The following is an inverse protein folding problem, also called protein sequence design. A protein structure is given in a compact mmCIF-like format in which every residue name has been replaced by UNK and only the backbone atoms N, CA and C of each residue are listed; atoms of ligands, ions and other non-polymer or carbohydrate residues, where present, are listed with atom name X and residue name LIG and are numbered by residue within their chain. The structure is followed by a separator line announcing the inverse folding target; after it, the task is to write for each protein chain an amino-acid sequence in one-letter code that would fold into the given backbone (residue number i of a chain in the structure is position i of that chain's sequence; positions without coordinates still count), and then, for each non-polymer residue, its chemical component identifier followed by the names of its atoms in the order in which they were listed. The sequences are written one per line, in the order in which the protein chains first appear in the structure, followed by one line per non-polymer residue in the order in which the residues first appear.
data_IF_238289230022
#
_entry.id   IF_238289230022
#
_cell.length_a   1.000
_cell.length_b   1.000
_cell.length_c   1.000
_cell.angle_alpha   90.00
_cell.angle_beta   90.00
_cell.angle_gamma   90.00
#
_symmetry.space_group_name_H-M   'P 1'
#
loop_
_entity.id
_entity.type
_entity.pdbx_description
1 polymer ?
#
# COMPACT_ATOMS: atom_id res chain seq x y z
N UNK A 1 13.94 -23.73 -7.20
CA UNK A 1 14.58 -24.64 -5.90
C UNK A 1 15.92 -23.74 -5.38
N UNK A 2 16.80 -23.56 -6.21
CA UNK A 2 18.02 -23.24 -5.62
C UNK A 2 18.34 -21.56 -4.90
N UNK A 3 17.23 -20.64 -5.32
CA UNK A 3 17.15 -19.51 -4.62
C UNK A 3 16.19 -19.18 -3.62
N UNK A 4 15.49 -20.16 -3.32
CA UNK A 4 14.77 -20.32 -2.07
C UNK A 4 15.84 -21.06 -1.02
N UNK A 5 17.06 -21.66 -1.52
CA UNK A 5 17.72 -22.53 -0.81
C UNK A 5 18.97 -21.46 -0.40
N UNK A 6 19.34 -20.32 -0.94
CA UNK A 6 20.24 -19.61 -1.23
C UNK A 6 19.18 -18.17 0.19
N UNK A 7 18.08 -17.97 0.01
CA UNK A 7 18.00 -16.42 1.17
C UNK A 7 17.07 -17.66 2.30
N UNK A 8 16.81 -18.96 2.41
CA UNK A 8 16.76 -19.84 3.75
C UNK A 8 18.28 -19.69 4.02
N UNK A 9 18.94 -20.39 3.21
CA UNK A 9 20.49 -20.32 3.64
C UNK A 9 21.18 -19.31 4.56
N UNK A 10 21.14 -18.10 3.83
CA UNK A 10 21.64 -17.00 4.06
C UNK A 10 20.52 -16.59 6.07
N UNK A 11 19.65 -16.61 6.24
CA UNK A 11 19.13 -16.92 7.32
C UNK A 11 19.18 -18.11 8.18
N UNK A 12 19.62 -19.01 7.95
CA UNK A 12 20.52 -20.05 8.97
C UNK A 12 21.61 -20.18 9.04
N UNK A 13 22.60 -19.25 8.08
CA UNK A 13 24.41 -19.75 8.65
C UNK A 13 24.25 -18.47 8.74
N UNK A 14 23.36 -17.23 8.88
CA UNK A 14 23.47 -16.08 9.90
C UNK A 14 23.83 -16.64 11.85
N UNK A 15 22.94 -17.48 12.00
CA UNK A 15 22.70 -18.13 13.39
C UNK A 15 23.77 -19.35 13.44
N UNK A 16 24.56 -19.96 12.83
CA UNK A 16 25.47 -20.62 13.11
C UNK A 16 27.02 -20.45 13.09
N UNK A 17 27.52 -19.02 12.95
CA UNK A 17 28.81 -18.39 13.70
C UNK A 17 29.98 -18.75 12.61
N UNK A 18 29.62 -19.84 11.67
CA UNK A 18 30.79 -20.09 10.83
C UNK A 18 30.19 -19.97 9.18
N UNK A 19 30.59 -18.84 8.67
CA UNK A 19 30.87 -18.73 7.48
C UNK A 19 32.10 -19.44 6.49
N UNK A 20 31.79 -20.66 5.73
CA UNK A 20 33.42 -20.96 4.99
C UNK A 20 33.69 -19.56 4.14
N UNK A 21 35.11 -19.67 4.14
CA UNK A 21 36.16 -18.63 3.32
C UNK A 21 36.05 -18.64 2.25
N UNK A 22 34.88 -19.82 1.59
CA UNK A 22 34.95 -20.20 0.00
C UNK A 22 34.31 -19.11 -0.35
N UNK A 23 32.63 -18.86 0.31
CA UNK A 23 31.49 -18.41 -0.10
C UNK A 23 31.53 -16.83 -0.16
N UNK A 24 32.58 -16.42 0.99
CA UNK A 24 33.14 -15.00 0.55
C UNK A 24 33.44 -14.30 -0.88
N UNK A 25 34.59 -15.43 -1.43
CA UNK A 25 35.36 -15.06 -2.43
C UNK A 25 34.70 -15.85 -3.85
N UNK A 26 33.69 -16.66 -3.77
CA UNK A 26 32.63 -16.98 -4.72
C UNK A 26 31.70 -15.81 -4.96
N UNK A 27 31.40 -14.87 -3.57
CA UNK A 27 30.23 -13.77 -4.06
C UNK A 27 31.43 -12.75 -4.03
N UNK A 28 32.75 -12.43 -3.92
CA UNK A 28 32.96 -11.10 -4.53
C UNK A 28 33.81 -11.39 -5.73
N UNK A 29 33.78 -12.77 -6.77
CA UNK A 29 34.19 -12.80 -7.29
C UNK A 29 32.92 -12.49 -8.90
N UNK A 30 32.07 -13.04 -7.54
CA UNK A 30 30.56 -12.68 -8.72
C UNK A 30 30.49 -11.35 -8.67
N UNK A 31 30.33 -10.86 -7.60
CA UNK A 31 30.41 -9.08 -7.36
C UNK A 31 31.51 -8.57 -8.59
N UNK A 32 32.49 -8.38 -8.83
CA UNK A 32 33.79 -8.77 -9.68
C UNK A 32 33.43 -8.80 -11.17
N UNK A 33 32.76 -9.73 -11.36
CA UNK A 33 32.51 -9.87 -12.69
C UNK A 33 31.44 -9.72 -13.22
N UNK A 34 30.42 -9.13 -12.48
CA UNK A 34 29.52 -7.26 -12.72
C UNK A 34 30.26 -5.88 -13.02
N UNK A 35 30.89 -6.37 -14.07
CA UNK A 35 31.79 -5.03 -14.04
C UNK A 35 30.84 -3.97 -14.35
N UNK A 36 31.03 -2.71 -13.48
CA UNK A 36 29.79 -1.56 -13.56
C UNK A 36 30.31 -0.67 -14.99
N UNK A 37 31.00 -1.34 -16.12
CA UNK A 37 30.71 -0.54 -17.42
C UNK A 37 30.02 -0.44 -18.55
N UNK A 38 28.99 -1.75 -17.90
CA UNK A 38 27.94 -1.69 -19.08
C UNK A 38 26.37 -0.81 -19.18
N UNK A 39 27.09 0.70 -18.73
CA UNK A 39 25.47 1.24 -18.78
C UNK A 39 25.36 1.96 -19.98
N UNK A 40 25.69 1.22 -21.14
CA UNK A 40 25.40 1.65 -22.09
C UNK A 40 24.31 0.92 -22.64
N UNK A 41 23.29 1.98 -23.17
CA UNK A 41 22.20 1.86 -23.66
C UNK A 41 22.36 0.18 -24.64
N UNK A 42 22.02 -0.55 -24.38
CA UNK A 42 21.43 -1.44 -25.35
C UNK A 42 20.15 -0.81 -25.82
N UNK A 43 20.61 -1.24 -27.41
CA UNK A 43 19.51 -0.71 -28.50
C UNK A 43 18.42 -1.62 -28.51
N UNK A 44 18.01 -1.87 -27.48
CA UNK A 44 16.80 -3.11 -26.98
C UNK A 44 15.32 -2.10 -27.53
N UNK A 45 14.76 -2.56 -28.22
CA UNK A 45 13.44 -1.29 -28.58
C UNK A 45 11.82 -1.93 -27.90
N UNK A 46 12.59 -2.93 -26.87
CA UNK A 46 11.40 -3.15 -25.94
C UNK A 46 11.43 -2.96 -24.30
N UNK A 47 12.40 -1.85 -24.22
CA UNK A 47 12.43 -1.50 -22.92
C UNK A 47 11.52 -0.40 -22.68
N UNK A 48 10.51 -0.95 -21.30
CA UNK A 48 9.64 -0.17 -21.01
C UNK A 48 10.40 1.31 -19.85
N UNK A 49 10.38 2.43 -20.40
CA UNK A 49 11.03 3.50 -19.98
C UNK A 49 10.26 3.92 -18.16
N UNK A 50 9.03 3.50 -18.14
CA UNK A 50 8.46 3.36 -16.52
C UNK A 50 9.15 2.70 -15.44
N UNK A 51 10.45 1.90 -15.93
CA UNK A 51 11.27 1.06 -15.10
C UNK A 51 11.93 1.64 -13.94
N UNK A 52 12.52 3.51 -14.80
CA UNK A 52 13.28 4.08 -14.49
C UNK A 52 12.72 5.23 -13.95
N UNK A 53 11.31 5.83 -14.13
CA UNK A 53 10.99 7.08 -14.21
C UNK A 53 9.97 6.60 -13.13
N UNK A 54 9.94 7.95 -11.74
CA UNK A 54 9.22 8.29 -10.99
C UNK A 54 8.02 8.31 -11.06
N UNK A 55 6.96 8.49 -9.99
CA UNK A 55 5.45 8.22 -10.35
C UNK A 55 5.55 9.64 -11.33
N UNK A 56 5.85 11.03 -11.16
CA UNK A 56 5.09 11.95 -11.65
C UNK A 56 5.38 11.92 -13.15
N UNK A 57 7.00 11.42 -13.15
CA UNK A 57 7.49 10.95 -14.76
C UNK A 57 6.51 10.05 -15.46
N UNK A 58 5.81 9.23 -15.13
CA UNK A 58 5.30 8.61 -15.38
C UNK A 58 3.65 8.89 -15.94
N UNK A 59 3.18 10.01 -15.43
CA UNK A 59 2.25 10.71 -14.94
C UNK A 59 2.08 11.86 -16.36
N UNK A 60 3.48 12.10 -16.27
CA UNK A 60 3.51 13.21 -17.61
C UNK A 60 3.57 12.44 -18.98
N UNK A 61 4.90 11.16 -18.69
CA UNK A 61 4.80 10.66 -20.34
C UNK A 61 3.09 9.75 -20.48
N UNK A 62 2.54 9.46 -19.68
CA UNK A 62 1.06 9.49 -19.95
C UNK A 62 0.55 10.81 -20.91
N UNK A 63 0.57 11.27 -21.02
CA UNK A 63 0.10 13.05 -21.02
C UNK A 63 -0.73 13.18 -20.28
N UNK A 64 -0.21 13.20 -18.95
CA UNK A 64 -1.67 13.99 -17.66
C UNK A 64 -0.59 14.82 -17.40
N UNK A 65 -1.09 16.08 -17.16
CA UNK A 65 -0.12 17.34 -15.99
C UNK A 65 -0.33 16.68 -14.47
N UNK A 66 1.26 16.84 -14.09
CA UNK A 66 0.98 16.02 -12.70
C UNK A 66 1.88 17.25 -11.71
N UNK A 67 1.57 17.47 -10.39
CA UNK A 67 1.80 17.92 -9.51
C UNK A 67 2.19 17.31 -8.42
N UNK A 68 3.51 17.57 -7.68
CA UNK A 68 3.87 17.32 -6.31
C UNK A 68 3.54 18.29 -4.88
N UNK A 69 3.29 17.62 -3.93
CA UNK A 69 2.47 18.86 -2.97
C UNK A 69 3.44 17.87 -1.82
N UNK A 70 3.95 19.02 -0.35
CA UNK A 70 4.25 17.91 1.21
C UNK A 70 3.35 18.55 1.80
N UNK A 71 3.14 17.58 2.60
CA UNK A 71 2.58 18.31 3.53
C UNK A 71 2.76 17.67 5.17
N UNK A 72 2.77 18.70 6.06
CA UNK A 72 3.26 18.26 7.38
C UNK A 72 2.41 17.59 7.95
N UNK A 73 2.68 16.57 8.83
CA UNK A 73 2.27 15.48 9.73
C UNK A 73 2.12 17.03 11.17
N UNK A 74 0.75 16.71 11.95
CA UNK A 74 1.36 16.98 13.70
C UNK A 74 2.06 16.49 14.41
N UNK A 75 2.72 15.22 13.88
CA UNK A 75 4.38 14.74 14.85
C UNK A 75 5.15 14.96 14.16
N UNK A 76 5.41 15.88 12.95
CA UNK A 76 6.46 16.12 11.84
C UNK A 76 7.52 15.31 10.84
N UNK A 77 6.62 14.20 10.32
CA UNK A 77 6.83 13.60 9.18
C UNK A 77 6.41 14.70 7.85
N UNK A 78 6.93 14.77 6.73
CA UNK A 78 6.78 15.09 5.37
C UNK A 78 6.22 14.73 4.43
N UNK A 79 5.20 14.33 4.07
CA UNK A 79 4.57 13.56 3.17
C UNK A 79 4.40 14.07 2.14
N UNK A 80 4.77 13.31 0.79
CA UNK A 80 4.32 13.66 -0.48
C UNK A 80 3.19 13.03 -1.29
N UNK A 81 2.31 14.16 -1.50
CA UNK A 81 1.22 14.04 -2.44
C UNK A 81 1.83 13.92 -4.09
N UNK A 82 1.16 13.03 -4.63
CA UNK A 82 1.14 13.57 -6.16
C UNK A 82 -0.51 13.75 -6.51
N UNK A 83 -0.25 14.46 -7.72
CA UNK A 83 -1.46 14.69 -7.93
C UNK A 83 -2.06 15.09 -9.60
N UNK A 84 -3.58 14.03 -10.14
CA UNK A 84 -3.28 14.57 -11.83
C UNK A 84 -4.14 16.08 -11.45
N UNK A 85 -4.25 17.23 -11.69
CA UNK A 85 -5.07 18.08 -11.72
C UNK A 85 -6.16 17.88 -12.26
N UNK A 86 -7.24 18.14 -12.13
CA UNK A 86 -8.53 18.14 -12.44
C UNK A 86 -9.20 19.85 -12.73
N UNK A 87 -10.31 20.04 -13.86
CA UNK A 87 -10.55 21.15 -13.74
C UNK A 87 -11.25 21.82 -12.47
N UNK A 88 -12.03 23.44 -13.29
CA UNK A 88 -12.66 24.17 -12.12
C UNK A 88 -13.78 23.26 -11.48
N UNK A 89 -13.95 23.07 -10.28
CA UNK A 89 -15.15 22.33 -9.68
C UNK A 89 -15.09 20.83 -10.08
N UNK A 90 -14.07 20.15 -10.36
CA UNK A 90 -13.51 18.58 -10.75
C UNK A 90 -13.45 18.42 -8.63
N UNK A 91 -14.35 17.29 -8.71
CA UNK A 91 -14.02 16.79 -7.21
C UNK A 91 -13.13 15.93 -6.79
N UNK A 92 -12.57 16.13 -5.59
CA UNK A 92 -10.57 15.24 -4.99
C UNK A 92 -11.13 14.49 -4.89
N UNK A 93 -10.39 13.27 -5.35
CA UNK A 93 -10.07 11.97 -4.90
C UNK A 93 -8.81 11.11 -4.34
N UNK A 94 -8.87 10.85 -3.35
CA UNK A 94 -7.56 10.35 -3.06
C UNK A 94 -7.58 8.89 -2.84
N UNK A 95 -6.59 8.73 -3.51
CA UNK A 95 -6.35 7.39 -3.81
C UNK A 95 -4.93 6.68 -2.49
N UNK A 96 -4.84 6.08 -1.62
CA UNK A 96 -3.83 5.78 -1.10
C UNK A 96 -3.39 4.08 -0.93
N UNK A 97 -2.14 4.22 -1.02
CA UNK A 97 -1.58 2.62 -1.57
C UNK A 97 -1.72 1.61 -0.17
N UNK A 98 -1.26 0.36 -0.32
CA UNK A 98 -0.71 -0.55 0.76
C UNK A 98 0.50 -0.33 1.59
N UNK A 99 0.99 -1.57 2.03
CA UNK A 99 1.81 -1.89 2.49
C UNK A 99 3.11 -2.45 1.85
N UNK A 100 4.23 -1.10 1.49
CA UNK A 100 5.71 -1.67 1.06
C UNK A 100 5.36 -1.12 0.04
N UNK A 101 4.12 -0.16 -0.52
CA UNK A 101 3.91 0.31 -2.05
C UNK A 101 3.89 1.92 -1.73
N UNK A 102 3.76 2.31 -3.23
CA UNK A 102 3.72 4.05 -3.32
C UNK A 102 2.55 4.18 -4.17
N UNK A 103 2.34 5.69 -4.25
CA UNK A 103 1.81 5.89 -5.40
C UNK A 103 1.73 5.80 -6.99
N UNK A 104 3.08 5.11 -7.43
CA UNK A 104 3.42 4.43 -8.46
C UNK A 104 2.45 3.55 -8.77
N UNK A 105 1.43 2.64 -7.77
CA UNK A 105 1.12 1.42 -7.80
C UNK A 105 -0.37 2.26 -8.62
N UNK A 106 -0.81 3.10 -8.72
CA UNK A 106 -2.15 3.49 -9.57
C UNK A 106 -1.90 4.09 -10.62
N UNK A 107 -1.11 4.01 -10.96
CA UNK A 107 -0.75 4.53 -12.34
C UNK A 107 0.39 3.54 -13.41
N UNK A 108 0.98 2.51 -12.65
CA UNK A 108 1.66 1.29 -13.36
C UNK A 108 1.19 0.69 -14.46
N UNK A 109 -0.07 0.37 -14.18
CA UNK A 109 -1.01 -0.63 -15.64
C UNK A 109 -1.03 0.35 -16.91
N UNK A 110 -0.56 1.88 -16.92
CA UNK A 110 -0.47 2.58 -17.82
C UNK A 110 -2.23 3.14 -18.04
N UNK A 111 -1.87 4.49 -19.42
CA UNK A 111 -2.64 4.65 -19.61
C UNK A 111 -4.06 3.79 -20.66
N UNK A 112 -5.35 4.27 -19.85
CA UNK A 112 -6.82 3.49 -20.47
C UNK A 112 -7.07 1.94 -19.55
N UNK A 113 -5.81 2.06 -18.28
CA UNK A 113 -6.02 0.80 -17.70
C UNK A 113 -6.21 1.57 -15.96
N UNK A 114 -4.56 1.88 -15.62
CA UNK A 114 -4.34 2.67 -14.43
C UNK A 114 -6.14 3.50 -13.71
N UNK A 115 -5.84 2.71 -12.76
CA UNK A 115 -7.47 3.68 -12.07
C UNK A 115 -6.61 5.42 -12.16
N UNK A 116 -6.02 5.83 -11.82
CA UNK A 116 -5.58 7.22 -11.73
C UNK A 116 -5.68 7.89 -13.28
N UNK A 117 -5.43 7.44 -13.75
CA UNK A 117 -5.56 7.84 -15.38
C UNK A 117 -7.16 7.45 -15.64
N UNK A 118 -7.75 6.62 -15.73
CA UNK A 118 -9.09 6.58 -15.86
C UNK A 118 -10.03 7.33 -14.72
N UNK A 119 -9.83 7.60 -13.55
CA UNK A 119 -10.44 8.68 -12.62
C UNK A 119 -9.92 10.41 -13.72
N UNK A 120 -8.73 10.66 -13.76
CA UNK A 120 -8.87 11.60 -14.47
C UNK A 120 -9.48 11.96 -15.70
N UNK A 121 -9.72 10.87 -16.42
CA UNK A 121 -10.13 10.96 -17.83
C UNK A 121 -12.23 11.37 -17.43
N UNK A 122 -12.61 10.91 -16.30
CA UNK A 122 -13.75 11.03 -16.00
C UNK A 122 -13.43 12.31 -15.12
N UNK A 123 -12.75 13.35 -15.45
CA UNK A 123 -12.87 14.79 -14.97
C UNK A 123 -12.65 14.64 -13.02
N UNK A 124 -12.50 14.10 -12.51
CA UNK A 124 -11.88 13.64 -11.00
C UNK A 124 -10.72 15.02 -11.29
N UNK A 125 -10.00 15.31 -9.64
CA UNK A 125 -9.00 15.80 -9.91
C UNK A 125 -8.26 15.25 -8.49
N UNK A 126 -7.80 13.94 -9.10
CA UNK A 126 -6.67 13.01 -8.68
C UNK A 126 -5.52 12.67 -7.70
N UNK A 127 -5.73 12.64 -6.48
CA UNK A 127 -4.47 12.72 -5.65
C UNK A 127 -3.85 11.27 -5.02
N UNK A 128 -2.60 11.15 -5.16
CA UNK A 128 -2.10 10.07 -4.94
C UNK A 128 -1.36 10.27 -3.51
N UNK A 129 -1.84 9.52 -2.58
CA UNK A 129 -1.02 9.83 -1.26
C UNK A 129 0.01 9.09 -1.03
N UNK A 130 1.01 9.14 0.07
CA UNK A 130 2.31 8.34 -0.09
C UNK A 130 2.43 8.30 1.33
N UNK A 131 2.41 7.36 2.61
CA UNK A 131 2.55 6.98 3.61
C UNK A 131 3.91 7.32 4.10
N UNK A 132 4.16 7.90 5.01
CA UNK A 132 5.35 7.88 5.72
C UNK A 132 6.36 6.69 5.84
N UNK A 133 7.54 6.92 5.55
CA UNK A 133 8.67 6.25 5.71
C UNK A 133 8.40 5.53 3.91
N UNK A 134 7.86 5.46 3.01
CA UNK A 134 7.61 4.56 1.69
C UNK A 134 8.86 5.83 0.88
N UNK A 135 9.16 5.62 0.05
CA UNK A 135 10.14 5.88 -0.86
C UNK A 135 9.81 7.81 -1.02
N UNK A 136 8.70 8.07 -1.52
CA UNK A 136 8.44 9.71 -1.51
C UNK A 136 8.00 10.08 -0.50
N UNK A 137 8.23 9.64 1.01
CA UNK A 137 7.75 10.37 2.31
C UNK A 137 8.31 9.87 3.60
N UNK A 138 9.54 9.72 2.95
CA UNK A 138 11.26 9.38 3.82
C UNK A 138 12.20 10.51 4.80
N UNK A 139 11.08 11.72 5.25
CA UNK A 139 11.39 12.70 5.52
C UNK A 139 10.82 13.46 6.83
N UNK A 140 11.64 13.96 7.89
CA UNK A 140 10.44 13.91 9.28
C UNK A 140 11.57 15.84 9.29
N UNK A 141 10.98 16.90 10.36
CA UNK A 141 11.68 17.79 10.42
C UNK A 141 12.48 17.53 11.31
N UNK A 142 13.07 16.91 12.15
CA UNK A 142 13.97 16.58 13.12
C UNK A 142 14.60 15.38 13.51
N UNK A 143 13.92 14.25 12.45
CA UNK A 143 14.43 12.53 12.65
C UNK A 143 15.01 12.74 11.55
N UNK A 144 16.25 11.50 11.68
CA UNK A 144 16.73 10.95 10.57
C UNK A 144 16.38 9.31 10.10
N UNK A 145 16.07 8.97 8.91
CA UNK A 145 15.55 7.80 8.60
C UNK A 145 17.18 7.28 8.87
N UNK A 146 17.80 7.16 8.96
CA UNK A 146 18.87 6.40 10.01
C UNK A 146 19.12 6.00 11.15
N UNK A 147 17.74 6.60 11.80
CA UNK A 147 17.78 6.61 13.71
C UNK A 147 15.98 5.64 13.53
N UNK A 148 16.21 4.53 14.77
CA UNK A 148 15.17 3.70 14.84
C UNK A 148 13.75 4.47 14.99
N UNK A 149 14.53 5.56 16.16
CA UNK A 149 12.80 6.68 16.51
C UNK A 149 12.14 7.24 14.81
N UNK A 150 12.81 7.34 14.24
CA UNK A 150 12.24 7.62 12.44
C UNK A 150 11.14 6.38 11.89
N UNK A 151 11.31 5.06 12.64
CA UNK A 151 10.61 4.00 12.33
C UNK A 151 9.54 3.75 13.30
N UNK A 152 9.64 4.77 14.40
CA UNK A 152 8.16 4.00 15.63
C UNK A 152 6.90 4.53 15.00
N UNK A 153 6.48 3.93 14.04
CA UNK A 153 5.26 4.27 13.66
C UNK A 153 4.45 2.79 13.16
N UNK A 154 3.55 2.83 13.14
CA UNK A 154 2.46 1.56 12.18
C UNK A 154 1.04 2.36 11.11
N UNK A 155 0.43 1.73 11.10
CA UNK A 155 -0.71 2.18 10.37
C UNK A 155 -1.78 3.20 11.09
N UNK A 156 -1.27 2.85 12.59
CA UNK A 156 -2.15 3.33 13.70
C UNK A 156 -1.83 4.85 13.15
N UNK A 157 -0.35 5.14 13.69
CA UNK A 157 0.00 6.65 12.88
C UNK A 157 0.00 7.15 11.77
N UNK A 158 -0.16 6.25 10.83
CA UNK A 158 -0.69 6.64 9.42
C UNK A 158 -2.14 6.99 9.46
N UNK A 159 -3.32 6.32 10.15
CA UNK A 159 -3.94 7.29 10.50
C UNK A 159 -4.79 8.10 11.29
N UNK A 160 -3.97 8.16 12.48
CA UNK A 160 -4.13 9.55 13.10
C UNK A 160 -2.97 10.91 12.98
N UNK A 161 -2.28 10.62 11.93
CA UNK A 161 -1.69 12.34 11.59
C UNK A 161 -1.32 12.15 10.01
N UNK A 162 -1.12 10.71 9.26
CA UNK A 162 -1.44 10.99 7.79
C UNK A 162 -1.90 11.52 7.07
N UNK A 163 -3.04 10.73 7.40
CA UNK A 163 -4.32 10.80 6.96
C UNK A 163 -5.19 12.15 6.49
N UNK A 164 -5.22 12.88 8.31
CA UNK A 164 -5.83 13.80 8.84
C UNK A 164 -4.92 15.06 8.09
N UNK A 165 -3.05 15.16 8.07
CA UNK A 165 -2.80 16.22 7.37
C UNK A 165 -3.29 16.13 5.56
N UNK A 166 -3.33 14.78 5.26
CA UNK A 166 -3.60 14.71 3.64
C UNK A 166 -4.60 14.87 3.04
N UNK A 167 -5.97 14.68 4.24
CA UNK A 167 -7.25 15.35 4.16
C UNK A 167 -7.94 16.67 4.14
N UNK A 168 -7.07 17.04 5.27
CA UNK A 168 -7.17 18.52 5.60
C UNK A 168 -6.68 19.32 4.25
N UNK A 169 -5.49 19.22 3.51
CA UNK A 169 -4.59 19.66 3.16
C UNK A 169 -5.42 19.65 1.20
N UNK A 170 -6.03 18.33 0.76
CA UNK A 170 -6.59 18.35 -0.22
C UNK A 170 -8.23 19.18 -0.07
N UNK A 171 -8.68 19.25 1.02
CA UNK A 171 -10.11 19.77 1.18
C UNK A 171 -10.00 21.52 1.33
N UNK A 172 -9.22 21.82 1.71
CA UNK A 172 -8.42 23.07 2.17
C UNK A 172 -7.98 23.62 0.76
N UNK A 173 -7.18 23.22 -0.36
CA UNK A 173 -6.96 23.70 -1.45
C UNK A 173 -8.19 23.42 -2.19
N UNK A 174 -8.89 22.39 -2.14
CA UNK A 174 -10.14 22.55 -3.28
C UNK A 174 -11.50 22.93 -2.78
N UNK A 175 -11.27 23.84 -1.49
CA UNK A 175 -12.33 24.21 -0.89
C UNK A 175 -14.11 23.50 -1.11
N UNK A 176 -13.44 22.31 -0.79
CA UNK A 176 -14.93 21.35 -0.93
C UNK A 176 -14.37 20.28 -0.29
N UNK A 177 -15.39 19.05 0.35
CA UNK A 177 -15.23 17.93 1.18
C UNK A 177 -14.43 16.82 0.12
N UNK A 178 -13.62 15.85 0.43
CA UNK A 178 -13.25 14.89 -0.08
C UNK A 178 -14.35 13.79 -0.54
N UNK A 179 -14.29 13.94 -1.84
CA UNK A 179 -15.23 13.20 -2.67
C UNK A 179 -15.81 11.41 -2.45
N UNK A 180 -14.26 10.93 -2.48
CA UNK A 180 -13.90 9.85 -2.27
C UNK A 180 -12.73 9.18 -2.18
N UNK A 181 -12.77 8.86 -1.23
CA UNK A 181 -11.35 7.92 -0.22
C UNK A 181 -11.16 6.78 -1.04
N UNK A 182 -9.89 6.48 -1.83
CA UNK A 182 -9.73 4.92 -2.53
C UNK A 182 -9.14 3.95 -1.57
N UNK A 183 -9.19 3.70 -0.86
CA UNK A 183 -7.80 2.68 -0.02
C UNK A 183 -7.41 1.40 -0.67
N UNK A 184 -5.79 0.63 -0.79
CA UNK A 184 -5.80 -0.53 -1.30
C UNK A 184 -4.95 -1.58 -0.02
N UNK A 185 -5.85 -2.34 0.47
CA UNK A 185 -4.97 -2.75 1.74
C UNK A 185 -4.41 -2.30 3.21
N UNK A 186 -3.45 -2.14 3.59
CA UNK A 186 -2.95 -0.95 4.57
C UNK A 186 -3.61 0.46 4.41
N UNK A 187 -3.67 0.50 3.56
CA UNK A 187 -4.52 1.90 2.90
C UNK A 187 -6.18 2.04 3.42
N UNK A 188 -6.71 0.63 3.67
CA UNK A 188 -8.05 0.77 3.99
C UNK A 188 -8.06 0.62 5.87
N UNK A 189 -6.80 0.08 6.25
CA UNK A 189 -6.47 -0.21 7.95
C UNK A 189 -6.26 1.01 8.45
N UNK A 190 -5.86 2.39 7.49
CA UNK A 190 -5.06 3.39 8.15
C UNK A 190 -6.45 4.34 8.17
N UNK A 191 -7.61 4.19 7.00
CA UNK A 191 -8.95 4.63 7.20
C UNK A 191 -9.35 4.51 8.16
N UNK A 192 -9.96 2.85 8.83
CA UNK A 192 -10.69 2.68 9.83
C UNK A 192 -9.72 2.80 11.32
N UNK A 193 -8.66 3.60 11.52
CA UNK A 193 -8.27 3.85 12.02
C UNK A 193 -9.16 5.50 12.10
N UNK A 194 -8.40 6.49 11.43
CA UNK A 194 -8.76 7.30 10.97
C UNK A 194 -10.31 7.60 11.34
N UNK A 195 -10.78 6.83 10.76
CA UNK A 195 -12.51 7.01 10.97
C UNK A 195 -13.10 6.79 12.15
N UNK A 196 -12.59 6.34 13.05
CA UNK A 196 -12.65 5.97 14.33
C UNK A 196 -12.21 6.86 15.56
N UNK A 197 -10.93 6.65 15.48
CA UNK A 197 -10.38 7.60 16.27
C UNK A 197 -10.24 9.44 16.11
N UNK A 198 -10.48 9.96 14.58
CA UNK A 198 -10.37 11.22 14.15
C UNK A 198 -12.09 11.81 13.12
N UNK A 199 -13.30 11.43 13.98
CA UNK A 199 -14.06 11.85 13.66
C UNK A 199 -14.44 13.11 12.62
N UNK A 200 -13.94 14.35 13.46
CA UNK A 200 -14.16 15.06 13.04
C UNK A 200 -13.08 14.97 10.96
N UNK A 201 -12.30 14.51 11.13
CA UNK A 201 -11.51 14.28 9.72
C UNK A 201 -12.06 13.66 8.79
N UNK A 202 -13.14 12.10 9.14
CA UNK A 202 -14.05 11.46 8.74
C UNK A 202 -15.14 11.96 8.11
N UNK A 203 -15.91 13.08 8.79
CA UNK A 203 -16.72 14.22 8.17
C UNK A 203 -16.51 14.67 6.72
N UNK A 204 -14.63 14.79 6.67
CA UNK A 204 -14.50 15.65 5.49
C UNK A 204 -14.62 14.94 3.84
N UNK A 205 -14.90 13.21 4.42
CA UNK A 205 -14.89 12.46 3.20
C UNK A 205 -16.26 11.98 3.38
N UNK A 206 -16.93 11.46 1.99
CA UNK A 206 -17.98 11.84 1.70
C UNK A 206 -18.62 10.04 1.23
N UNK A 207 -17.26 9.47 0.80
CA UNK A 207 -17.70 8.16 0.67
C UNK A 207 -16.40 7.66 0.72
N UNK A 208 -15.96 5.73 1.26
CA UNK A 208 -14.63 5.12 0.82
C UNK A 208 -15.22 4.00 0.47
N UNK A 209 -14.14 3.23 -0.94
CA UNK A 209 -13.89 2.82 -1.73
C UNK A 209 -13.07 1.86 -1.08
N UNK A 210 -13.04 0.48 -0.48
CA UNK A 210 -12.15 -0.45 0.17
C UNK A 210 -11.85 -1.35 -0.62
N UNK A 211 -10.03 -1.10 -0.91
CA UNK A 211 -10.28 -2.75 -2.10
C UNK A 211 -9.00 -3.78 -1.22
N UNK A 212 -9.37 -5.05 -1.34
CA UNK A 212 -8.49 -6.03 -0.32
C UNK A 212 -9.01 -5.22 1.02
N UNK A 213 -10.44 -5.06 1.77
CA UNK A 213 -10.26 -4.57 3.26
C UNK A 213 -9.39 -4.98 4.08
N UNK A 214 -8.84 -4.38 4.78
CA UNK A 214 -7.61 -5.30 6.28
C UNK A 214 -8.33 -4.50 7.50
N UNK A 215 -9.18 -4.98 8.23
CA UNK A 215 -8.47 -4.81 9.93
C UNK A 215 -9.02 -6.08 10.19
N UNK A 216 -9.33 -7.14 9.94
CA UNK A 216 -9.25 -8.98 10.78
C UNK A 216 -8.53 -9.10 9.84
N UNK A 217 -7.25 -9.57 10.67
CA UNK A 217 -5.86 -10.75 9.54
C UNK A 217 -6.17 -12.00 9.80
N UNK A 218 -7.14 -12.88 11.36
CA UNK A 218 -6.40 -13.92 11.75
C UNK A 218 -7.34 -15.25 11.37
N UNK A 219 -7.77 -14.86 9.80
CA UNK A 219 -8.10 -15.94 8.66
C UNK A 219 -7.30 -15.96 7.43
N UNK A 220 -6.12 -15.41 7.83
CA UNK A 220 -5.13 -14.61 6.40
C UNK A 220 -4.35 -16.30 6.32
N UNK A 221 -4.51 -16.68 4.99
CA UNK A 221 -3.95 -17.85 4.28
C UNK A 221 -2.55 -17.47 3.49
N UNK A 222 -1.68 -16.49 3.71
CA UNK A 222 -0.66 -16.26 3.27
C UNK A 222 0.79 -17.11 4.10
N UNK A 223 1.74 -17.52 3.52
CA UNK A 223 2.50 -18.18 4.31
C UNK A 223 3.42 -16.90 5.23
N UNK A 224 3.36 -15.76 5.18
CA UNK A 224 3.61 -14.71 6.06
C UNK A 224 3.14 -14.95 7.64
N UNK A 225 2.17 -15.98 7.58
CA UNK A 225 1.83 -16.12 8.90
C UNK A 225 2.47 -17.02 9.36
N UNK A 226 3.47 -18.01 9.00
CA UNK A 226 4.36 -19.04 9.26
C UNK A 226 5.98 -17.91 9.87
N UNK A 227 5.96 -16.74 9.42
CA UNK A 227 6.97 -16.09 10.24
C UNK A 227 6.57 -15.41 11.76
N UNK A 228 4.88 -15.88 12.39
CA UNK A 228 4.73 -15.24 13.18
C UNK A 228 5.18 -15.84 14.45
N UNK A 229 5.93 -16.83 14.81
CA UNK A 229 6.49 -17.48 15.50
C UNK A 229 7.50 -16.84 16.05
N UNK A 230 8.37 -16.34 14.98
CA UNK A 230 9.82 -15.84 14.97
C UNK A 230 10.02 -14.07 14.86
N UNK A 231 8.91 -13.61 14.88
CA UNK A 231 8.12 -11.78 15.37
C UNK A 231 9.93 -11.54 15.88
N UNK A 232 10.24 -12.12 17.06
CA UNK A 232 10.79 -11.75 18.10
C UNK A 232 12.28 -11.40 17.50
N UNK A 233 12.66 -12.52 17.05
CA UNK A 233 14.13 -12.57 16.48
C UNK A 233 14.02 -11.60 15.06
N UNK A 234 13.17 -11.70 14.53
CA UNK A 234 12.91 -10.80 13.31
C UNK A 234 13.01 -8.83 13.97
N UNK A 235 11.96 -8.64 14.67
CA UNK A 235 12.24 -7.68 15.29
C UNK A 235 13.83 -7.48 15.59
N UNK A 236 14.58 -8.10 16.24
CA UNK A 236 16.09 -8.06 16.70
C UNK A 236 16.48 -7.81 15.40
N UNK A 237 16.62 -8.38 14.77
CA UNK A 237 17.47 -8.56 13.50
C UNK A 237 17.18 -6.98 12.85
N UNK A 238 15.82 -6.98 12.43
CA UNK A 238 15.58 -5.72 11.69
C UNK A 238 16.46 -4.33 12.70
N UNK A 239 15.74 -4.18 13.78
CA UNK A 239 16.33 -2.98 14.52
C UNK A 239 18.12 -3.19 14.30
N UNK A 240 18.76 -4.02 14.63
CA UNK A 240 20.34 -4.21 14.77
C UNK A 240 20.89 -3.29 13.42
N UNK A 241 20.41 -4.26 12.00
CA UNK A 241 20.75 -4.01 11.03
C UNK A 241 20.50 -3.04 9.93
N UNK A 242 18.99 -2.84 10.21
CA UNK A 242 18.27 -2.09 9.47
C UNK A 242 17.89 -0.67 10.16
N UNK A 243 17.90 -0.52 11.65
CA UNK A 243 17.43 0.24 12.37
C UNK A 243 15.91 0.63 11.97
N UNK A 244 15.14 -0.49 12.16
CA UNK A 244 13.40 -1.14 11.79
C UNK A 244 12.93 -0.43 10.75
N UNK A 245 14.18 -0.13 9.96
CA UNK A 245 13.06 -0.28 8.76
C UNK A 245 12.85 -2.05 7.88
N UNK A 246 12.18 -1.65 7.43
CA UNK A 246 11.83 -3.01 6.16
C UNK A 246 11.63 -2.90 4.74
N UNK A 247 12.11 -3.75 4.59
CA UNK A 247 12.62 -3.91 2.33
C UNK A 247 12.11 -2.40 2.26
N UNK A 248 13.61 -2.03 2.87
CA UNK A 248 14.12 -0.19 1.96
C UNK A 248 14.19 -0.45 -0.02
N UNK A 249 13.68 0.30 -0.66
CA UNK A 249 14.29 0.60 -2.03
C UNK A 249 15.61 0.95 -2.02
N UNK A 250 16.59 -0.27 -2.18
CA UNK A 250 18.04 -0.03 -2.49
C UNK A 250 18.01 -0.54 -3.83
N UNK A 251 19.76 -0.33 -4.22
CA UNK A 251 20.16 -0.35 -5.35
C UNK A 251 20.57 -2.35 -5.34
N UNK A 252 20.36 -2.79 -3.97
CA UNK A 252 19.71 -4.32 -4.32
C UNK A 252 19.01 -4.87 -4.43
N UNK A 253 17.96 -4.62 -4.32
CA UNK A 253 16.33 -4.46 -4.95
C UNK A 253 16.30 -4.58 -6.43
N UNK A 254 16.69 -3.33 -6.69
CA UNK A 254 16.95 -2.64 -8.14
C UNK A 254 18.14 -3.54 -8.97
N UNK A 255 19.02 -3.85 -8.71
CA UNK A 255 19.69 -4.84 -9.34
C UNK A 255 19.01 -6.09 -9.27
N UNK A 256 18.45 -6.70 -8.12
CA UNK A 256 17.87 -7.94 -8.76
C UNK A 256 16.50 -7.93 -9.08
N UNK A 257 16.09 -6.86 -9.12
CA UNK A 257 14.90 -6.73 -10.22
C UNK A 257 15.32 -6.98 -11.76
N UNK A 258 16.34 -6.04 -12.17
CA UNK A 258 16.75 -5.61 -12.95
C UNK A 258 17.74 -7.38 -13.42
N UNK A 259 18.30 -7.59 -13.35
CA UNK A 259 19.47 -9.07 -13.41
C UNK A 259 18.45 -10.21 -12.79
N UNK A 260 17.87 -9.80 -12.09
CA UNK A 260 17.23 -11.43 -11.58
C UNK A 260 15.70 -11.80 -12.29
N UNK A 261 15.49 -11.13 -12.67
CA UNK A 261 13.89 -11.05 -13.06
C UNK A 261 13.78 -10.47 -14.26
N UNK A 262 14.97 -10.25 -15.17
CA UNK A 262 14.80 -9.67 -16.37
C UNK A 262 15.00 -10.47 -17.64
N UNK A 263 14.33 -10.18 -18.84
CA UNK A 263 14.21 -10.96 -20.11
C UNK A 263 13.84 -12.27 -20.16
N UNK A 264 13.87 -13.00 -19.49
CA UNK A 264 13.96 -14.78 -19.46
C UNK A 264 12.43 -15.06 -19.43
N UNK A 265 11.65 -15.90 -20.02
CA UNK A 265 10.18 -16.33 -19.66
C UNK A 265 9.93 -17.09 -18.57
N UNK A 266 11.34 -17.94 -17.80
CA UNK A 266 11.31 -18.77 -16.69
C UNK A 266 11.78 -17.88 -15.65
N UNK A 267 12.88 -17.08 -15.82
CA UNK A 267 12.97 -15.99 -14.79
C UNK A 267 11.86 -14.77 -13.96
N UNK A 268 11.20 -14.57 -15.07
CA UNK A 268 10.13 -13.49 -15.38
C UNK A 268 8.84 -14.36 -13.94
N UNK A 269 8.69 -15.81 -14.26
CA UNK A 269 7.64 -16.29 -13.65
C UNK A 269 8.16 -16.97 -12.28
N UNK A 270 9.25 -17.27 -12.06
CA UNK A 270 9.98 -17.28 -10.75
C UNK A 270 9.54 -16.08 -9.71
N UNK A 271 10.14 -14.91 -10.34
CA UNK A 271 9.45 -13.68 -9.73
C UNK A 271 8.33 -13.30 -9.60
N UNK A 272 7.54 -13.92 -10.64
CA UNK A 272 5.75 -13.47 -10.18
C UNK A 272 5.52 -14.02 -9.11
N UNK A 273 6.10 -15.61 -9.59
CA UNK A 273 5.31 -17.13 -8.14
C UNK A 273 5.95 -16.09 -7.21
N UNK A 274 6.85 -15.51 -6.16
CA UNK A 274 6.96 -15.18 -5.10
C UNK A 274 5.99 -14.20 -4.75
N UNK A 275 5.65 -12.99 -5.75
CA UNK A 275 4.09 -12.23 -5.47
C UNK A 275 3.03 -13.23 -5.49
N UNK A 276 2.95 -14.39 -5.77
CA UNK A 276 1.55 -15.02 -6.13
C UNK A 276 1.87 -15.71 -4.56
N UNK A 277 2.94 -16.26 -3.99
CA UNK A 277 2.77 -17.18 -3.27
C UNK A 277 2.14 -16.52 -1.66
N UNK A 278 2.23 -14.67 -1.94
CA UNK A 278 1.95 -14.15 -0.68
C UNK A 278 1.11 -13.85 -1.03
N UNK A 279 0.44 -13.27 -2.23
CA UNK A 279 -0.59 -12.47 -2.46
C UNK A 279 -2.08 -13.16 -3.05
N UNK A 280 -1.43 -14.48 -3.50
CA UNK A 280 -2.59 -15.26 -4.30
C UNK A 280 -2.15 -15.83 -5.60
N UNK A 281 -2.60 -16.68 -6.49
CA UNK A 281 -2.29 -16.93 -7.77
C UNK A 281 -3.15 -16.52 -8.42
N UNK A 282 -2.58 -15.74 -9.31
CA UNK A 282 -3.60 -15.41 -10.69
C UNK A 282 -2.42 -15.09 -12.19
N UNK A 283 -1.73 -15.89 -12.75
CA UNK A 283 -1.56 -15.75 -14.08
C UNK A 283 -1.84 -15.64 -14.97
N UNK A 284 -3.41 -16.03 -15.29
CA UNK A 284 -3.88 -15.09 -16.40
C UNK A 284 -4.20 -13.53 -15.96
N UNK A 285 -4.45 -12.98 -14.72
CA UNK A 285 -4.31 -11.77 -14.74
C UNK A 285 -3.65 -10.68 -15.14
N UNK A 286 -2.23 -11.51 -14.71
CA UNK A 286 -1.13 -10.56 -14.50
C UNK A 286 -0.11 -10.39 -15.53
N UNK A 287 0.04 -9.46 -16.02
CA UNK A 287 0.83 -9.00 -17.13
C UNK A 287 2.54 -8.62 -17.10
N UNK A 288 3.16 -10.05 -17.11
CA UNK A 288 4.77 -10.14 -16.72
C UNK A 288 5.45 -9.11 -17.28
N UNK A 289 4.83 -8.15 -18.56
CA UNK A 289 5.50 -6.91 -19.33
C UNK A 289 5.48 -6.12 -18.26
N UNK A 290 5.20 -5.78 -17.39
CA UNK A 290 4.72 -4.96 -15.82
C UNK A 290 5.69 -5.44 -15.06
N UNK A 291 6.37 -6.72 -14.65
CA UNK A 291 6.58 -7.36 -13.65
C UNK A 291 8.64 -6.24 -13.25
N UNK A 292 9.14 -6.08 -14.27
CA UNK A 292 10.24 -5.24 -13.79
C UNK A 292 9.66 -3.54 -13.98
N UNK A 293 8.65 -3.30 -14.21
CA UNK A 293 8.85 -2.07 -13.32
C UNK A 293 7.64 -1.90 -12.14
N UNK A 294 7.09 -3.16 -11.53
CA UNK A 294 6.65 -3.21 -10.48
C UNK A 294 7.65 -3.52 -9.53
N UNK A 295 8.68 -4.48 -9.54
CA UNK A 295 9.95 -4.68 -8.91
C UNK A 295 10.98 -3.55 -8.80
N UNK A 296 10.94 -2.48 -9.51
CA UNK A 296 11.66 -1.17 -9.20
C UNK A 296 10.92 -0.22 -8.50
N UNK A 297 9.79 -0.36 -8.19
CA UNK A 297 8.64 0.71 -7.73
C UNK A 297 8.14 0.15 -6.06
N UNK A 298 8.44 -1.40 -6.12
CA UNK A 298 7.85 -2.30 -4.76
C UNK A 298 9.00 -3.33 -4.76
N UNK A 299 9.28 -3.59 -3.53
CA UNK A 299 8.74 -3.20 -1.98
C UNK A 299 9.57 -1.99 -2.45
N UNK A 300 8.93 -0.46 -1.41
CA UNK A 300 9.53 0.98 -1.28
C UNK A 300 9.38 1.24 0.05
N UNK A 301 9.95 0.22 1.17
CA UNK A 301 10.18 0.73 2.51
C UNK A 301 9.11 0.16 2.89
N UNK A 302 8.86 0.29 4.28
CA UNK A 302 7.90 0.16 5.94
C UNK A 302 8.89 0.10 7.04
N UNK A 303 7.91 0.70 8.48
CA UNK A 303 8.35 0.03 9.15
C UNK A 303 7.96 -1.17 10.20
N UNK A 304 9.37 -1.66 10.50
CA UNK A 304 9.45 -3.12 11.25
C UNK A 304 8.17 -2.76 12.19
N UNK A 305 7.67 -2.03 12.84
CA UNK A 305 6.83 -1.78 14.02
C UNK A 305 4.82 -2.00 13.17
N UNK A 306 4.84 -1.31 11.71
CA UNK A 306 4.07 -1.98 10.94
C UNK A 306 3.24 -3.18 11.00
N UNK A 307 4.88 -4.16 10.52
CA UNK A 307 4.87 -5.54 10.37
C UNK A 307 4.35 -5.85 11.56
N UNK A 308 4.85 -5.74 12.95
CA UNK A 308 4.43 -6.28 14.29
C UNK A 308 3.16 -5.86 14.50
N UNK A 309 2.53 -4.84 14.35
CA UNK A 309 1.21 -4.77 14.71
C UNK A 309 0.09 -5.39 13.79
N UNK A 310 0.65 -5.48 12.71
CA UNK A 310 -0.25 -6.74 11.67
C UNK A 310 0.12 -8.14 12.31
N UNK A 311 1.14 -8.49 12.72
CA UNK A 311 1.63 -9.55 13.27
C UNK A 311 0.44 -9.68 14.87
N UNK A 312 0.42 -8.78 15.18
CA UNK A 312 -0.32 -8.88 16.74
C UNK A 312 -1.98 -8.81 16.21
N UNK A 313 -2.54 -8.30 15.42
CA UNK A 313 -3.77 -8.24 14.65
C UNK A 313 -4.20 -9.87 14.30
N UNK A 314 -3.00 -10.60 13.88
CA UNK A 314 -3.00 -11.86 13.49
C UNK A 314 -3.51 -13.01 14.99
N UNK A 315 -2.26 -12.19 16.11
CA UNK A 315 -2.92 -13.40 16.94
C UNK A 315 -4.16 -13.13 17.62
N UNK A 316 -3.96 -12.03 18.21
CA UNK A 316 -5.37 -11.76 19.18
C UNK A 316 -6.52 -11.85 17.93
N UNK A 317 -6.57 -11.77 17.06
CA UNK A 317 -7.86 -11.58 15.98
C UNK A 317 -8.56 -10.28 16.03
N UNK A 318 -8.20 -9.11 16.71
CA UNK A 318 -8.64 -8.14 17.17
C UNK A 318 -7.82 -6.73 16.12
N UNK A 319 -8.81 -6.07 15.95
CA UNK A 319 -8.37 -4.84 15.12
C UNK A 319 -8.43 -3.59 16.66
N UNK A 320 -7.19 -3.62 17.12
CA UNK A 320 -6.50 -2.52 18.32
C UNK A 320 -5.48 -1.95 17.88
N UNK A 321 -5.49 -0.72 19.14
CA UNK A 321 -3.69 -0.07 18.67
C UNK A 321 -2.92 -1.32 19.40
N UNK A 322 -1.73 -0.68 19.11
CA UNK A 322 -0.59 -1.30 18.97
C UNK A 322 -0.18 -1.90 20.46
N UNK A 323 -0.07 -3.43 20.94
CA UNK A 323 0.12 -4.10 22.20
C UNK A 323 1.92 -3.43 22.58
N UNK A 324 1.92 -2.53 23.41
CA UNK A 324 3.45 -3.03 23.74
C UNK A 324 4.04 -3.24 24.75
N UNK A 325 2.85 -4.28 25.09
CA UNK A 325 3.09 -5.12 26.32
C UNK A 325 2.36 -4.61 27.52
N UNK A 326 2.01 -5.19 28.86
CA UNK A 326 1.13 -5.02 29.89
C UNK A 326 1.76 -3.56 30.61
N UNK A 327 3.23 -3.29 31.04
CA UNK A 327 3.71 -2.67 31.84
C UNK A 327 3.47 -0.72 31.10
N UNK A 328 3.68 -1.25 29.35
CA UNK A 328 4.00 0.12 29.10
C UNK A 328 2.59 0.61 28.21
N UNK A 329 1.97 -0.86 28.24
CA UNK A 329 0.18 -0.41 27.99
C UNK A 329 -0.28 0.27 28.98
N UNK A 330 -0.10 0.03 30.09
CA UNK A 330 -1.01 0.62 31.36
C UNK A 330 -0.67 2.09 31.32
N UNK A 331 0.53 2.48 31.06
CA UNK A 331 1.68 4.17 30.95
C UNK A 331 1.04 4.58 29.54
N UNK A 332 0.57 3.75 28.55
CA UNK A 332 -0.27 4.56 27.45
C UNK A 332 -1.79 4.67 27.07
N UNK A 333 -2.70 3.70 27.92
CA UNK A 333 -3.77 3.12 27.90
C UNK A 333 -4.73 3.72 28.92
N UNK A 334 -4.17 3.64 29.80
CA UNK A 334 -4.43 3.20 31.12
C UNK A 334 -5.25 1.92 31.65
N UNK A 335 -4.76 0.70 30.65
CA UNK A 335 -5.36 -0.42 30.33
C UNK A 335 -4.17 -1.48 30.21
N UNK A 336 -4.56 -2.66 30.83
CA UNK A 336 -3.16 -4.04 30.66
C UNK A 336 -3.12 -4.43 29.43
N UNK A 337 -4.60 -4.70 28.37
CA UNK A 337 -4.45 -4.57 26.86
C UNK A 337 -4.54 -3.08 26.15
N UNK A 338 -4.10 -3.23 24.44
CA UNK A 338 -4.83 -2.07 23.82
C UNK A 338 -6.03 -2.08 24.15
N UNK A 339 -6.60 -0.90 23.44
CA UNK A 339 -7.74 -0.40 23.12
C UNK A 339 -8.13 -0.63 21.61
N UNK A 340 -9.49 -1.35 21.33
CA UNK A 340 -9.69 -1.84 20.11
C UNK A 340 -10.65 -0.25 19.43
N UNK A 341 -10.27 -0.39 18.07
CA UNK A 341 -10.85 0.83 17.16
C UNK A 341 -11.73 0.16 16.93
N UNK A 342 -13.28 1.43 17.42
CA UNK A 342 -14.51 1.55 17.33
C UNK A 342 -15.11 1.45 15.85
N UNK A 343 -15.21 0.23 15.53
CA UNK A 343 -15.81 0.28 14.39
C UNK A 343 -17.17 0.84 13.78
N UNK A 344 -17.84 0.66 14.70
CA UNK A 344 -19.31 0.91 15.10
C UNK A 344 -19.15 2.72 14.65
N UNK A 345 -18.40 3.60 14.80
CA UNK A 345 -18.29 4.84 15.04
C UNK A 345 -18.13 5.38 13.63
N UNK A 346 -18.00 4.42 12.69
CA UNK A 346 -17.59 5.31 11.57
C UNK A 346 -18.91 5.21 10.46
N UNK A 347 -19.41 6.47 10.64
CA UNK A 347 -20.41 6.91 9.67
C UNK A 347 -19.76 7.09 8.51
N UNK A 348 -19.15 7.14 7.80
CA UNK A 348 -18.78 7.29 6.51
C UNK A 348 -19.15 5.96 5.81
N UNK A 349 -20.10 6.66 4.60
CA UNK A 349 -20.47 5.10 4.20
C UNK A 349 -19.38 4.92 3.54
N UNK A 350 -19.34 3.42 3.16
CA UNK A 350 -17.91 2.11 2.72
C UNK A 350 -18.43 0.80 1.89
N UNK A 351 -18.02 0.84 0.46
CA UNK A 351 -18.09 -0.17 -0.15
C UNK A 351 -17.08 -1.03 -0.24
N UNK A 352 -17.01 -2.11 0.11
CA UNK A 352 -15.91 -3.90 0.38
C UNK A 352 -15.73 -4.34 -0.72
N UNK A 353 -14.61 -4.18 -1.58
CA UNK A 353 -14.06 -4.92 -2.21
C UNK A 353 -12.99 -5.87 -1.99
N UNK A 354 -13.55 -7.10 -2.22
CA UNK A 354 -12.69 -8.50 -1.98
C UNK A 354 -12.47 -9.39 -3.26
N UNK A 355 -11.25 -10.20 -3.53
CA UNK A 355 -11.19 -11.13 -4.02
C UNK A 355 -11.38 -12.72 -3.35
N UNK A 356 -11.93 -13.45 -4.10
CA UNK A 356 -11.53 -15.13 -3.44
C UNK A 356 -10.50 -15.62 -3.43
N UNK A 357 -9.23 -15.38 -4.39
CA UNK A 357 -8.07 -15.69 -4.31
C UNK A 357 -7.04 -15.52 -3.96
N UNK A 358 -7.84 -13.85 -2.86
CA UNK A 358 -6.63 -13.06 -2.00
C UNK A 358 -6.00 -14.03 -0.95
N UNK A 359 -5.10 -14.07 -0.49
CA UNK A 359 -4.45 -15.02 0.85
C UNK A 359 -4.24 -14.16 1.82
N UNK A 360 -4.18 -12.85 1.52
CA UNK A 360 -4.11 -11.88 2.55
C UNK A 360 -5.57 -11.61 3.42
N UNK A 361 -6.01 -11.17 2.87
CA UNK A 361 -7.55 -10.72 2.91
C UNK A 361 -8.28 -12.27 2.49
N UNK A 362 -8.73 -12.62 4.19
CA UNK A 362 -9.94 -14.18 3.71
C UNK A 362 -11.52 -12.96 3.89
N UNK A 363 -11.99 -13.80 3.47
CA UNK A 363 -13.67 -13.39 3.41
C UNK A 363 -14.49 -13.63 4.61
N UNK A 364 -13.81 -14.58 5.38
CA UNK A 364 -14.39 -14.77 6.64
C UNK A 364 -14.23 -13.26 7.76
N UNK A 365 -12.64 -12.70 7.33
CA UNK A 365 -12.57 -11.62 8.01
C UNK A 365 -13.41 -10.22 7.53
N UNK A 366 -13.02 -10.17 5.92
CA UNK A 366 -14.63 -9.26 5.55
C UNK A 366 -15.33 -9.37 6.05
N UNK A 367 -16.15 -10.64 5.85
CA UNK A 367 -17.96 -10.73 6.47
C UNK A 367 -18.00 -10.31 8.02
N UNK A 368 -16.88 -10.26 8.74
CA UNK A 368 -16.76 -9.60 10.05
C UNK A 368 -16.46 -8.22 9.90
N UNK A 369 -16.00 -7.55 8.96
CA UNK A 369 -15.56 -6.48 9.37
C UNK A 369 -17.04 -5.42 8.64
N UNK A 370 -17.96 -6.27 7.66
CA UNK A 370 -18.82 -5.79 7.05
C UNK A 370 -20.04 -5.70 8.24
N UNK A 371 -20.50 -6.74 9.55
CA UNK A 371 -21.27 -6.55 10.33
C UNK A 371 -20.62 -5.73 11.56
N UNK A 372 -19.52 -5.05 11.84
CA UNK A 372 -19.09 -4.19 12.60
C UNK A 372 -19.03 -2.59 12.01
N UNK A 373 -18.67 -2.66 10.91
CA UNK A 373 -19.35 -1.15 10.07
C UNK A 373 -21.06 -0.70 9.63
N UNK A 374 -21.30 0.44 10.51
CA UNK A 374 -22.65 0.77 10.62
C UNK A 374 -23.40 1.07 9.28
N UNK A 375 -22.13 1.78 7.98
CA UNK A 375 -22.97 2.38 7.20
C UNK A 375 -22.19 1.75 5.71
N UNK A 376 -22.42 0.54 5.29
CA UNK A 376 -21.82 -0.66 4.42
C UNK A 376 -22.73 -0.12 3.06
N UNK A 377 -22.20 0.41 2.22
CA UNK A 377 -23.22 0.90 1.03
C UNK A 377 -23.25 -0.19 0.04
N UNK A 378 -21.98 -0.95 -0.17
CA UNK A 378 -21.87 -2.45 -1.23
C UNK A 378 -21.40 -3.16 -0.61
N UNK A 379 -21.23 -4.45 -0.48
CA UNK A 379 -19.95 -5.48 -0.42
C UNK A 379 -20.27 -6.46 -2.09
N UNK A 380 -18.12 -6.47 -2.45
CA UNK A 380 -18.76 -6.84 -4.17
C UNK A 380 -17.37 -7.80 -3.75
N UNK A 381 -17.75 -8.79 -4.17
CA UNK A 381 -16.99 -10.10 -4.75
C UNK A 381 -16.40 -10.03 -5.95
N UNK A 382 -15.23 -9.64 -6.24
CA UNK A 382 -14.89 -9.87 -7.48
C UNK A 382 -15.30 -11.11 -8.58
N UNK A 383 -15.76 -10.58 -9.46
CA UNK A 383 -16.36 -11.83 -10.27
C UNK A 383 -15.43 -12.71 -11.50
N UNK A 384 -14.16 -12.89 -10.59
CA UNK A 384 -12.90 -14.28 -10.96
C UNK A 384 -12.86 -14.61 -9.99
N UNK A 385 -12.63 -16.10 -10.00
CA UNK A 385 -12.49 -16.84 -8.57
C UNK A 385 -10.87 -16.39 -8.12
N UNK A 386 -9.83 -16.27 -9.19
CA UNK A 386 -8.29 -16.17 -8.92
C UNK A 386 -8.18 -14.84 -7.93
N UNK A 387 -8.73 -13.75 -8.49
CA UNK A 387 -9.01 -12.66 -8.07
C UNK A 387 -8.10 -11.99 -6.78
N UNK A 388 -6.73 -11.94 -6.70
CA UNK A 388 -5.99 -11.62 -5.89
C UNK A 388 -5.67 -10.37 -5.27
N UNK A 389 -4.92 -10.16 -4.65
CA UNK A 389 -4.25 -9.06 -2.92
C UNK A 389 -4.44 -8.24 -4.41
N UNK A 390 -3.03 -8.21 -5.16
CA UNK A 390 -2.62 -7.24 -5.95
C UNK A 390 -3.48 -6.88 -7.43
N UNK A 391 -4.23 -7.67 -7.12
CA UNK A 391 -5.02 -7.85 -8.66
C UNK A 391 -5.58 -6.29 -9.26
N UNK A 392 -6.43 -5.80 -7.64
CA UNK A 392 -6.68 -4.57 -7.67
C UNK A 392 -5.90 -3.17 -8.31
N UNK A 393 -4.75 -3.59 -8.44
CA UNK A 393 -3.94 -2.51 -8.91
C UNK A 393 -3.45 -3.00 -9.97
N UNK A 394 -3.19 -4.42 -10.43
CA UNK A 394 -2.15 -4.95 -11.62
C UNK A 394 -2.86 -5.77 -12.42
N UNK A 395 -3.97 -6.01 -12.32
CA UNK A 395 -4.98 -6.97 -13.17
C UNK A 395 -5.02 -6.41 -14.41
N UNK A 396 -4.67 -6.72 -15.34
CA UNK A 396 -5.29 -6.60 -16.89
C UNK A 396 -6.64 -6.31 -17.46
N UNK A 397 -7.33 -7.05 -16.47
CA UNK A 397 -9.11 -6.87 -16.65
C UNK A 397 -9.60 -5.90 -15.55
N UNK A 398 -9.13 -5.23 -14.24
CA UNK A 398 -8.98 -4.36 -12.70
C UNK A 398 -10.24 -3.76 -13.42
N UNK A 399 -9.72 -3.01 -14.60
CA UNK A 399 -10.74 -1.56 -14.95
C UNK A 399 -11.91 -2.57 -15.12
N UNK A 400 -12.78 -3.49 -15.87
CA UNK A 400 -13.92 -4.46 -16.51
C UNK A 400 -14.53 -4.89 -14.95
N UNK A 401 -13.47 -5.49 -14.51
CA UNK A 401 -13.50 -6.71 -13.16
C UNK A 401 -14.42 -5.73 -11.97
N UNK A 402 -13.42 -4.21 -11.76
CA UNK A 402 -13.12 -3.60 -10.27
C UNK A 402 -14.02 -1.89 -10.45
N UNK A 403 -13.20 -1.20 -11.62
CA UNK A 403 -12.98 0.18 -11.47
C UNK A 403 -14.68 0.72 -12.05
N UNK A 404 -15.26 -0.22 -13.23
CA UNK A 404 -16.47 -0.11 -13.70
C UNK A 404 -17.85 0.07 -12.48
N UNK A 405 -17.59 -0.71 -11.59
CA UNK A 405 -18.37 -0.55 -10.34
C UNK A 405 -17.97 0.20 -9.75
N UNK A 406 -16.75 0.40 -9.14
CA UNK A 406 -15.94 1.67 -8.20
C UNK A 406 -16.87 2.94 -9.09
N UNK A 407 -16.61 2.91 -10.51
CA UNK A 407 -17.04 4.60 -11.02
C UNK A 407 -19.19 4.70 -10.76
N UNK A 408 -19.56 3.42 -11.06
CA UNK A 408 -20.67 3.49 -11.00
C UNK A 408 -21.67 3.72 -9.40
N UNK A 409 -20.65 3.50 -8.36
CA UNK A 409 -20.88 4.10 -7.28
C UNK A 409 -20.56 5.65 -6.83
N UNK A 410 -19.41 5.81 -7.22
CA UNK A 410 -19.13 7.51 -7.20
C UNK A 410 -20.17 8.06 -7.94
N UNK A 411 -20.71 7.66 -9.57
CA UNK A 411 -21.70 8.41 -10.16
C UNK A 411 -23.00 8.61 -9.19
N UNK A 412 -23.37 7.61 -8.57
CA UNK A 412 -24.69 7.52 -7.71
C UNK A 412 -24.63 8.75 -6.73
N UNK A 413 -23.38 8.56 -6.17
CA UNK A 413 -23.24 9.32 -4.84
C UNK A 413 -23.48 11.12 -5.29
N UNK A 414 -22.88 11.49 -6.10
CA UNK A 414 -23.11 12.95 -7.27
C UNK A 414 -24.86 13.15 -7.29
N UNK A 415 -25.38 11.96 -8.18
CA UNK A 415 -26.49 12.33 -8.31
C UNK A 415 -27.70 12.37 -7.27
N UNK A 416 -27.23 11.66 -5.51
CA UNK A 416 -28.07 11.82 -4.59
C UNK A 416 -27.97 13.05 -4.10
N UNK A 417 -26.45 14.21 -4.00
CA UNK A 417 -26.12 15.17 -3.89
C UNK A 417 -26.40 16.46 -4.14
N UNK A 418 -26.73 16.27 -5.61
CA UNK A 418 -27.70 17.10 -6.70
C UNK A 418 -29.42 16.89 -6.03
N UNK A 419 -29.49 15.72 -6.00
CA UNK A 419 -31.32 16.24 -5.72
C UNK A 419 -31.78 16.52 -4.57
N UNK A 420 -30.61 16.29 -3.48
CA UNK A 420 -30.63 17.16 -1.90
C UNK A 420 -30.78 18.38 -1.75
N UNK A 421 -29.86 18.94 -2.51
CA UNK A 421 -29.34 20.04 -2.86
C UNK A 421 -30.41 20.99 -3.73
N UNK A 422 -31.41 20.32 -4.37
CA UNK A 422 -32.35 20.85 -5.15
C UNK A 422 -33.91 20.85 -4.50
N UNK A 423 -33.77 19.94 -3.43
CA UNK A 423 -34.78 19.92 -2.45
C UNK A 423 -34.46 21.10 -1.48
N UNK A 424 -33.47 21.24 -0.93
CA UNK A 424 -33.49 22.20 -0.08
C UNK A 424 -33.73 23.96 -0.72
N UNK A 425 -33.13 23.84 -2.02
CA UNK A 425 -33.48 25.57 -2.76
C UNK A 425 -35.28 25.56 -2.68
N UNK A 426 -35.59 24.79 -2.89
CA UNK A 426 -37.21 24.86 -3.35
C UNK A 426 -38.39 25.16 -1.33
N UNK A 427 -37.35 24.78 -0.39
CA UNK A 427 -37.98 24.86 0.71
C UNK A 427 -37.68 26.38 1.58
N UNK A 428 -36.79 27.14 0.24
CA UNK A 428 -37.00 28.61 1.01
C UNK A 428 -37.51 29.18 -0.15
#
# INVERSE_FOLDING_TARGET
MRLTAIVCLLTFYSFSGAAPTNMISELSAFARRISWTSWNQSNNTNFNPDVILNTLEMIRRAGYPAEAHVVTTEDGYLLTLHRIPGGNGSLPVLLQHGLLCTSADWVILGKGKALAYLLADQGYDVWLGNFRGNTYSRAHISLSPSESRFWDFSFNEMGIHDLPAMITFITNMRSQPLHTYIGHSMGTSSFYVMASERPEIARMVQMMISLAPVAFTNHMKSPVKYLVPFWRQLKVMLQYFFHDEFLPQNNFFRFFAKYGCDQNIVENEICADMIFMICGYDREQFNYTLLPVILNHDPAGASAKTLLHYVQGLQSGKFRQFDYGREKNLLMYNSSEPPNYDLANITVPIALFYGSGDRLVNIVDVKRLYRALPNVMDIYEVPWPKFNHVDFLWAKDAPKLVYERVFKLMKRKNLNNVTSMGLQRRSK
#
